data_IF_462789389424
#
_entry.id   IF_462789389424
#
_cell.length_a   1.000
_cell.length_b   1.000
_cell.length_c   1.000
_cell.angle_alpha   90.00
_cell.angle_beta   90.00
_cell.angle_gamma   90.00
#
_symmetry.space_group_name_H-M   'P 1'
#
loop_
_entity.id
_entity.type
_entity.pdbx_description
1 polymer ?
#
# COMPACT_ATOMS: atom_id res chain seq x y z
N UNK A 1 -18.54 -23.90 -5.34
CA UNK A 1 -17.99 -24.76 -6.00
C UNK A 1 -16.32 -23.12 -5.99
N UNK A 2 -15.87 -23.29 -5.55
CA UNK A 2 -14.90 -22.23 -5.70
C UNK A 2 -13.52 -22.51 -6.47
N UNK A 3 -13.57 -21.78 -7.91
CA UNK A 3 -12.63 -22.08 -9.14
C UNK A 3 -11.08 -21.70 -8.25
N UNK A 4 -10.23 -22.43 -7.98
CA UNK A 4 -9.08 -22.29 -7.48
C UNK A 4 -8.14 -21.72 -8.71
N UNK A 5 -7.90 -19.94 -7.70
CA UNK A 5 -7.11 -19.20 -8.68
C UNK A 5 -5.70 -19.60 -8.87
N UNK A 6 -5.49 -20.63 -10.04
CA UNK A 6 -4.22 -20.66 -10.24
C UNK A 6 -2.96 -19.61 -10.06
N UNK A 7 -1.62 -20.05 -9.55
CA UNK A 7 -0.38 -19.00 -9.30
C UNK A 7 -0.47 -18.38 -10.86
N UNK A 8 -0.44 -19.14 -11.63
CA UNK A 8 0.22 -18.42 -13.49
C UNK A 8 -1.32 -17.43 -13.65
N UNK A 9 -2.63 -17.25 -13.18
CA UNK A 9 -3.51 -16.82 -13.55
C UNK A 9 -2.74 -15.53 -13.09
N UNK A 10 -3.62 -14.48 -13.97
CA UNK A 10 -3.24 -13.00 -14.12
C UNK A 10 -4.13 -12.29 -12.81
N UNK A 11 -5.41 -13.26 -12.51
CA UNK A 11 -6.30 -13.02 -10.73
C UNK A 11 -5.97 -13.48 -9.90
N UNK A 12 -4.29 -13.90 -9.69
CA UNK A 12 -3.79 -14.70 -8.54
C UNK A 12 -3.47 -13.74 -7.06
N UNK A 13 -2.45 -12.70 -7.96
CA UNK A 13 -2.05 -11.86 -6.97
C UNK A 13 -3.15 -10.56 -7.01
N UNK A 14 -4.15 -10.32 -7.60
CA UNK A 14 -4.93 -9.33 -7.30
C UNK A 14 -6.20 -10.41 -6.01
N UNK A 15 -6.29 -11.69 -5.95
CA UNK A 15 -7.23 -12.17 -5.02
C UNK A 15 -6.40 -12.68 -3.78
N UNK A 16 -5.04 -12.83 -4.06
CA UNK A 16 -4.38 -12.69 -2.81
C UNK A 16 -4.20 -11.45 -2.13
N UNK A 17 -3.85 -10.42 -2.47
CA UNK A 17 -4.29 -9.36 -2.20
C UNK A 17 -5.15 -8.47 -1.45
N UNK A 18 -6.23 -9.11 -2.26
CA UNK A 18 -7.81 -8.91 -1.53
C UNK A 18 -7.87 -9.69 -0.45
N UNK A 19 -7.97 -11.36 -0.19
CA UNK A 19 -7.33 -11.84 1.53
C UNK A 19 -6.88 -11.32 1.96
N UNK A 20 -5.38 -11.03 1.88
CA UNK A 20 -4.22 -10.13 3.03
C UNK A 20 -5.02 -9.13 3.27
N UNK A 21 -5.49 -8.12 2.29
CA UNK A 21 -6.45 -6.53 2.93
C UNK A 21 -6.92 -6.94 4.09
N UNK A 22 -8.07 -8.53 3.41
CA UNK A 22 -9.03 -8.43 5.14
C UNK A 22 -8.79 -8.97 5.85
N UNK A 23 -7.97 -9.54 6.18
CA UNK A 23 -7.29 -10.69 6.76
C UNK A 23 -6.61 -9.48 8.33
N UNK A 24 -5.80 -8.68 7.53
CA UNK A 24 -5.39 -7.61 8.54
C UNK A 24 -5.76 -6.73 9.25
N UNK A 25 -7.60 -7.00 8.82
CA UNK A 25 -8.54 -6.34 10.07
C UNK A 25 -8.51 -7.26 11.20
N UNK A 26 -8.15 -8.60 11.07
CA UNK A 26 -8.27 -9.99 12.33
C UNK A 26 -7.08 -9.48 13.46
N UNK A 27 -7.78 -9.84 14.44
CA UNK A 27 -6.90 -9.77 15.76
C UNK A 27 -5.55 -11.03 15.64
N UNK A 28 -4.53 -11.06 16.08
CA UNK A 28 -3.76 -11.25 16.12
C UNK A 28 -3.73 -13.14 16.60
N UNK A 29 -4.14 -13.84 17.29
CA UNK A 29 -4.74 -14.65 17.53
C UNK A 29 -5.46 -15.87 16.30
N UNK A 30 -6.07 -14.60 15.99
CA UNK A 30 -6.82 -15.37 14.38
C UNK A 30 -6.20 -15.55 13.30
N UNK A 31 -5.22 -14.47 12.70
CA UNK A 31 -3.96 -14.44 12.27
C UNK A 31 -3.08 -15.58 12.25
N UNK A 32 -2.37 -16.00 13.62
CA UNK A 32 -2.11 -17.11 13.79
C UNK A 32 -2.31 -18.61 13.56
N UNK A 33 -3.79 -18.60 13.42
CA UNK A 33 -4.69 -19.70 13.17
C UNK A 33 -4.36 -19.96 11.65
N UNK A 34 -4.30 -19.00 10.70
CA UNK A 34 -4.86 -19.09 9.53
C UNK A 34 -3.63 -18.83 8.51
N UNK A 35 -2.08 -18.33 9.14
CA UNK A 35 -1.54 -18.08 8.01
C UNK A 35 -0.09 -18.67 8.67
N UNK A 36 0.30 -20.08 8.29
CA UNK A 36 0.88 -21.06 8.43
C UNK A 36 2.75 -20.48 8.28
N UNK A 37 3.02 -19.72 8.04
CA UNK A 37 4.78 -19.04 7.47
C UNK A 37 4.75 -17.46 7.92
N UNK A 38 5.89 -17.54 8.89
CA UNK A 38 6.39 -16.28 9.28
C UNK A 38 6.05 -14.94 9.52
N UNK A 39 5.36 -14.56 10.62
CA UNK A 39 4.59 -13.40 11.07
C UNK A 39 5.40 -12.53 11.82
N UNK A 40 4.83 -11.41 11.38
CA UNK A 40 5.42 -10.20 12.51
C UNK A 40 4.72 -9.44 11.99
N UNK A 41 3.77 -8.55 13.59
CA UNK A 41 2.80 -7.35 13.60
C UNK A 41 3.44 -6.26 14.27
N UNK A 42 4.15 -5.47 13.68
CA UNK A 42 4.43 -4.20 14.27
C UNK A 42 4.04 -2.98 13.89
N UNK A 43 3.19 -1.98 14.65
CA UNK A 43 2.99 -0.86 14.79
C UNK A 43 2.91 -0.33 16.04
N UNK A 44 3.13 1.37 16.53
CA UNK A 44 2.43 1.96 17.14
C UNK A 44 0.43 1.90 17.18
N UNK A 45 -0.26 2.25 17.84
CA UNK A 45 -1.48 1.78 17.74
C UNK A 45 -2.50 2.84 16.15
N UNK A 46 -1.70 3.66 15.58
CA UNK A 46 -2.26 4.38 14.06
C UNK A 46 -1.75 3.32 12.75
N UNK A 47 -0.43 2.49 12.76
CA UNK A 47 -0.26 1.69 11.63
C UNK A 47 0.07 0.47 11.85
N UNK A 48 -1.10 -0.50 11.34
CA UNK A 48 -0.85 -1.79 11.41
C UNK A 48 -0.91 -2.41 9.72
N UNK A 49 0.44 -3.42 10.08
CA UNK A 49 0.61 -4.16 9.11
C UNK A 49 0.85 -5.96 8.80
N UNK A 50 0.36 -6.45 8.19
CA UNK A 50 0.39 -7.76 7.98
C UNK A 50 1.56 -8.16 7.20
N UNK A 51 2.08 -8.77 7.43
CA UNK A 51 3.35 -9.44 6.66
C UNK A 51 3.50 -11.08 6.67
N UNK A 52 2.89 -11.49 5.17
CA UNK A 52 2.67 -12.90 5.57
C UNK A 52 3.48 -13.73 4.02
N UNK A 53 3.84 -14.94 4.15
CA UNK A 53 4.79 -15.43 2.99
C UNK A 53 4.11 -16.56 2.38
N UNK A 54 3.50 -16.32 1.04
CA UNK A 54 3.55 -17.92 0.47
C UNK A 54 4.85 -18.37 -0.50
N UNK A 55 4.84 -19.43 0.49
CA UNK A 55 5.68 -20.31 -0.37
C UNK A 55 5.41 -21.19 -0.96
N UNK A 56 6.11 -21.26 -2.41
CA UNK A 56 5.85 -22.61 -3.50
C UNK A 56 6.94 -22.77 -4.45
N UNK A 57 7.16 -23.99 -3.79
CA UNK A 57 8.52 -24.48 -4.46
C UNK A 57 10.05 -23.40 -4.34
N UNK A 58 10.64 -22.22 -4.95
CA UNK A 58 11.46 -22.10 -5.11
C UNK A 58 10.93 -20.28 -4.58
N UNK A 59 10.05 -20.25 -5.50
CA UNK A 59 9.30 -18.92 -5.76
C UNK A 59 8.23 -18.26 -4.27
N UNK A 60 9.09 -17.97 -3.76
CA UNK A 60 8.22 -17.42 -2.64
C UNK A 60 7.65 -16.23 -2.95
N UNK A 61 6.29 -15.37 -2.19
CA UNK A 61 5.99 -14.13 -2.38
C UNK A 61 5.61 -13.77 -1.21
N UNK A 62 6.48 -12.50 -0.91
CA UNK A 62 5.73 -12.13 0.18
C UNK A 62 5.01 -11.05 0.19
N UNK A 63 3.70 -10.69 1.23
CA UNK A 63 2.69 -10.36 0.96
C UNK A 63 2.26 -9.03 2.19
N UNK A 64 3.15 -7.87 1.83
CA UNK A 64 2.65 -6.72 2.84
C UNK A 64 1.31 -6.14 2.58
N UNK A 65 0.56 -6.18 3.70
CA UNK A 65 -1.29 -5.93 3.42
C UNK A 65 -1.13 -4.62 4.55
N UNK A 66 -1.18 -3.53 4.75
CA UNK A 66 -1.51 -2.36 5.49
C UNK A 66 -2.85 -2.09 5.59
N UNK A 67 -2.87 -2.66 7.00
CA UNK A 67 -4.55 -2.26 7.80
C UNK A 67 -4.87 -1.30 7.63
N UNK A 68 -6.21 -0.50 6.98
CA UNK A 68 -6.98 0.42 6.70
C UNK A 68 -7.46 0.80 8.48
N UNK A 69 -8.64 1.67 8.45
CA UNK A 69 -9.42 2.00 9.37
C UNK A 69 -10.55 1.19 9.01
N UNK A 70 -11.68 0.82 10.59
CA UNK A 70 -12.64 -0.08 10.02
C UNK A 70 -13.46 0.77 9.28
N UNK A 71 -14.42 0.00 8.80
CA UNK A 71 -15.64 0.83 8.22
C UNK A 71 -16.61 1.86 8.71
N UNK A 72 -16.89 1.50 10.01
CA UNK A 72 -17.67 2.69 10.79
C UNK A 72 -16.88 3.98 10.99
N UNK A 73 -15.51 3.82 10.96
CA UNK A 73 -14.94 5.23 11.30
C UNK A 73 -14.19 5.68 10.13
N UNK A 74 -14.34 4.73 8.68
CA UNK A 74 -13.47 5.49 7.91
C UNK A 74 -14.42 6.72 7.28
N UNK A 75 -15.35 6.88 7.60
CA UNK A 75 -16.40 8.39 7.00
C UNK A 75 -16.20 9.10 8.38
N UNK A 76 -15.41 8.85 9.64
CA UNK A 76 -15.31 9.82 10.52
C UNK A 76 -13.76 10.16 10.20
N UNK A 77 -13.17 9.17 9.84
CA UNK A 77 -11.62 9.65 9.16
C UNK A 77 -11.44 10.53 8.24
N UNK A 78 -12.45 10.33 7.25
CA UNK A 78 -12.46 11.40 6.10
C UNK A 78 -12.72 12.56 6.38
N UNK A 79 -13.20 12.94 7.71
CA UNK A 79 -13.48 14.48 8.19
C UNK A 79 -12.13 14.27 9.25
N UNK A 80 -11.34 13.90 10.33
CA UNK A 80 -10.30 14.18 11.06
C UNK A 80 -8.86 14.10 10.53
N UNK A 81 -8.98 13.54 9.09
CA UNK A 81 -7.52 13.60 8.05
C UNK A 81 -7.02 15.01 8.45
N UNK A 82 -5.82 15.11 8.57
CA UNK A 82 -4.96 16.61 8.94
C UNK A 82 -4.78 16.24 7.41
N UNK A 83 -5.55 17.12 6.23
CA UNK A 83 -5.30 17.36 4.85
C UNK A 83 -4.62 17.90 4.50
N UNK A 84 -3.33 18.44 5.53
CA UNK A 84 -2.25 18.96 5.22
C UNK A 84 -1.08 18.54 3.71
N UNK A 85 -0.60 19.25 2.59
CA UNK A 85 -0.11 18.38 1.96
C UNK A 85 1.61 18.55 2.69
N UNK A 86 1.96 17.82 2.09
CA UNK A 86 3.64 17.44 1.92
C UNK A 86 4.21 17.01 0.53
N UNK A 87 4.48 18.36 0.22
CA UNK A 87 5.24 18.52 -1.11
C UNK A 87 6.90 17.97 -0.80
N UNK A 88 6.94 17.05 -2.20
CA UNK A 88 8.52 16.73 -2.70
C UNK A 88 8.87 17.57 -4.02
N UNK A 89 9.52 18.20 -3.50
CA UNK A 89 10.62 18.99 -5.25
C UNK A 89 10.59 17.77 -6.17
N UNK A 90 10.33 18.04 -7.47
CA UNK A 90 10.39 16.66 -8.58
C UNK A 90 9.37 16.07 -8.23
N UNK A 91 8.75 16.11 -7.74
CA UNK A 91 7.85 14.60 -7.58
C UNK A 91 6.45 14.96 -7.24
N UNK A 92 6.12 16.09 -6.35
CA UNK A 92 4.80 16.49 -6.61
C UNK A 92 4.31 16.79 -4.94
N UNK A 93 2.95 16.55 -4.47
CA UNK A 93 2.33 16.68 -3.18
C UNK A 93 1.84 15.56 -2.72
N UNK A 94 1.77 15.18 -1.52
CA UNK A 94 1.06 13.88 -0.86
C UNK A 94 0.25 14.44 0.41
N UNK A 95 -0.81 13.84 0.36
CA UNK A 95 -1.42 13.70 1.89
C UNK A 95 -0.23 13.57 3.07
N UNK A 96 -0.10 14.13 4.07
CA UNK A 96 0.58 14.94 5.17
C UNK A 96 0.22 13.59 6.31
N UNK A 97 -0.57 13.40 6.30
CA UNK A 97 -0.84 12.10 7.30
C UNK A 97 -0.81 10.95 6.99
N UNK A 98 -0.97 10.49 5.66
CA UNK A 98 -0.92 9.28 5.44
C UNK A 98 0.70 9.17 5.21
N UNK A 99 1.61 10.06 4.96
CA UNK A 99 3.16 9.98 4.97
C UNK A 99 3.73 10.10 6.35
N UNK A 100 3.18 10.72 7.74
CA UNK A 100 3.55 10.72 8.57
C UNK A 100 2.77 9.51 9.59
N UNK A 101 1.67 8.57 8.92
CA UNK A 101 1.18 7.28 9.18
C UNK A 101 2.32 6.33 8.97
N UNK A 102 3.19 5.95 7.32
CA UNK A 102 4.09 5.41 7.32
C UNK A 102 5.56 5.54 8.08
N UNK A 103 5.54 6.86 8.33
CA UNK A 103 7.31 6.72 8.85
C UNK A 103 7.80 8.51 8.30
N UNK A 104 6.79 8.97 7.73
CA UNK A 104 7.79 10.61 7.43
C UNK A 104 7.65 11.28 9.12
N UNK A 105 9.55 11.37 9.17
CA UNK A 105 10.05 12.26 10.36
C UNK A 105 10.13 13.38 10.12
N UNK A 106 9.74 13.97 11.61
CA UNK A 106 9.32 15.73 11.71
C UNK A 106 10.59 16.13 11.73
N UNK A 107 10.67 17.32 10.66
CA UNK A 107 11.84 18.31 10.40
C UNK A 107 12.95 17.58 9.60
N UNK A 108 13.28 16.19 9.51
CA UNK A 108 13.71 15.21 8.91
C UNK A 108 13.28 15.04 7.26
N UNK A 109 12.52 14.48 7.57
CA UNK A 109 11.40 14.54 6.22
C UNK A 109 11.68 12.86 5.76
N UNK A 110 11.77 12.11 5.11
CA UNK A 110 12.24 10.80 4.51
C UNK A 110 14.04 10.66 4.07
N UNK A 111 14.71 10.48 5.34
CA UNK A 111 16.43 9.83 5.20
C UNK A 111 16.15 8.68 4.65
N UNK A 112 17.46 8.23 3.56
CA UNK A 112 17.56 7.04 3.21
C UNK A 112 17.77 6.23 4.25
N UNK A 113 18.75 6.49 5.13
CA UNK A 113 18.73 5.10 6.44
C UNK A 113 18.41 6.16 7.81
N UNK A 114 18.13 5.25 8.68
CA UNK A 114 17.90 5.72 9.53
C UNK A 114 18.31 5.27 10.94
N UNK A 115 19.00 5.12 11.98
CA UNK A 115 19.18 4.58 13.34
C UNK A 115 18.31 4.72 14.02
N UNK A 116 18.13 2.83 14.40
CA UNK A 116 16.80 2.42 15.40
C UNK A 116 17.07 2.94 16.72
N UNK A 117 16.13 3.98 17.15
CA UNK A 117 16.58 3.95 18.32
C UNK A 117 15.18 3.05 19.16
N UNK A 118 15.44 2.62 20.24
CA UNK A 118 14.76 1.35 20.75
C UNK A 118 13.66 1.98 21.34
N UNK A 119 14.16 3.23 22.11
CA UNK A 119 13.00 4.32 22.49
C UNK A 119 11.98 4.75 22.18
N UNK A 120 12.03 4.95 20.94
CA UNK A 120 11.09 5.43 19.59
C UNK A 120 10.42 4.11 19.04
N UNK A 121 9.09 4.40 18.92
CA UNK A 121 7.96 3.57 18.29
C UNK A 121 8.76 3.35 16.69
N UNK A 122 8.70 2.19 16.19
CA UNK A 122 9.47 1.31 14.64
C UNK A 122 8.25 2.18 13.87
N UNK A 123 9.39 2.84 12.87
CA UNK A 123 8.61 3.35 11.16
C UNK A 123 8.38 2.68 10.82
N UNK A 124 7.02 2.05 9.95
CA UNK A 124 6.19 1.34 9.27
C UNK A 124 7.19 0.95 8.23
N UNK A 125 7.87 2.21 7.26
CA UNK A 125 8.20 1.55 6.34
C UNK A 125 9.29 1.06 6.64
N UNK A 126 10.41 1.94 7.36
CA UNK A 126 11.83 1.25 7.81
C UNK A 126 12.28 -0.72 7.89
N UNK A 127 10.47 -0.20 8.55
CA UNK A 127 10.54 -1.83 9.28
C UNK A 127 10.56 -2.64 8.22
N UNK A 128 9.37 -2.76 7.24
CA UNK A 128 9.16 -3.34 6.28
C UNK A 128 9.94 -3.75 4.96
N UNK A 129 10.37 -2.59 4.14
CA UNK A 129 11.88 -2.31 3.86
C UNK A 129 12.94 -3.36 4.59
N UNK A 130 13.41 -3.46 5.65
CA UNK A 130 14.65 -4.35 5.83
C UNK A 130 13.67 -5.35 6.61
N UNK A 131 12.64 -5.66 6.46
CA UNK A 131 12.09 -7.24 6.77
C UNK A 131 12.36 -8.01 5.22
N UNK A 132 11.99 -6.89 4.29
CA UNK A 132 12.49 -7.41 2.74
C UNK A 132 13.49 -7.40 2.33
N UNK A 133 14.19 -6.61 2.12
CA UNK A 133 15.62 -6.55 2.01
C UNK A 133 16.59 -7.96 2.73
N UNK A 134 16.25 -8.22 3.88
CA UNK A 134 16.66 -9.88 4.92
C UNK A 134 15.88 -10.13 4.07
N UNK A 135 14.48 -10.90 3.66
CA UNK A 135 14.12 -11.94 3.03
C UNK A 135 14.38 -12.29 1.57
N UNK A 136 14.52 -10.98 1.10
CA UNK A 136 14.89 -11.34 -1.04
C UNK A 136 16.38 -11.20 -0.65
N UNK A 137 17.18 -11.23 0.06
CA UNK A 137 18.73 -11.60 0.21
C UNK A 137 18.72 -12.59 -0.09
N UNK A 138 18.03 -13.24 1.05
CA UNK A 138 17.99 -14.83 1.02
C UNK A 138 17.64 -15.34 0.19
N UNK A 139 16.31 -15.32 -0.76
CA UNK A 139 16.10 -16.09 -1.70
C UNK A 139 15.96 -15.29 -3.01
N UNK A 140 17.13 -15.83 -4.00
CA UNK A 140 16.96 -14.64 -5.37
C UNK A 140 15.69 -14.73 -6.11
N UNK A 141 14.90 -15.50 -6.07
CA UNK A 141 13.52 -16.08 -6.84
C UNK A 141 12.63 -15.18 -6.25
N UNK A 142 12.47 -14.88 -4.71
CA UNK A 142 11.69 -14.47 -4.11
C UNK A 142 11.32 -13.07 -4.17
N UNK A 143 9.82 -12.59 -4.54
CA UNK A 143 9.00 -11.68 -4.90
C UNK A 143 8.49 -10.95 -3.50
N UNK A 144 7.61 -9.56 -3.91
CA UNK A 144 6.74 -9.19 -2.95
C UNK A 144 5.47 -8.27 -3.26
N UNK A 145 4.48 -8.52 -2.93
CA UNK A 145 3.11 -7.64 -3.31
C UNK A 145 2.98 -6.51 -2.16
N UNK A 146 2.76 -5.58 -2.42
CA UNK A 146 1.98 -4.71 -1.74
C UNK A 146 0.46 -4.23 -1.79
N UNK A 147 -0.41 -4.40 -0.35
CA UNK A 147 -1.47 -3.96 -0.82
C UNK A 147 -2.31 -3.68 0.58
N UNK A 148 -3.36 -2.89 0.60
CA UNK A 148 -4.33 -2.56 1.17
C UNK A 148 -5.68 -2.01 1.18
N UNK A 149 -6.85 -1.77 1.77
CA UNK A 149 -7.70 -1.30 1.58
C UNK A 149 -7.95 -0.61 2.45
N UNK A 150 -8.83 0.55 2.07
CA UNK A 150 -8.96 2.33 2.73
C UNK A 150 -7.34 2.64 2.85
N UNK A 151 -7.52 3.58 3.91
CA UNK A 151 -6.36 4.25 4.51
C UNK A 151 -5.18 3.19 3.88
N UNK A 152 -5.47 1.92 4.46
CA UNK A 152 -4.32 0.82 3.98
C UNK A 152 -3.76 0.95 2.46
N UNK A 153 -4.60 1.27 1.53
CA UNK A 153 -4.38 1.22 -0.17
C UNK A 153 -3.52 2.21 0.13
N UNK A 154 -3.93 3.65 0.86
CA UNK A 154 -3.36 4.84 0.24
C UNK A 154 -1.45 4.67 1.30
N UNK A 155 -1.20 3.82 1.96
CA UNK A 155 0.14 3.14 2.44
C UNK A 155 0.47 2.53 1.82
N UNK A 156 0.09 1.72 0.96
CA UNK A 156 0.69 0.73 -0.20
C UNK A 156 0.96 1.68 -1.44
N UNK A 157 0.42 2.27 -1.55
CA UNK A 157 0.79 3.24 -3.01
C UNK A 157 2.12 3.88 -2.39
N UNK A 158 2.23 4.91 -0.66
CA UNK A 158 3.19 5.32 -0.66
C UNK A 158 4.37 5.01 -0.33
N UNK A 159 4.20 3.59 0.06
CA UNK A 159 5.50 2.96 0.61
C UNK A 159 6.31 2.34 -0.81
N UNK A 160 5.57 2.12 -2.09
CA UNK A 160 5.96 2.01 -3.75
C UNK A 160 6.64 3.91 -3.95
N UNK A 161 6.33 4.99 -3.22
CA UNK A 161 6.75 5.93 -3.94
C UNK A 161 8.36 6.39 -2.79
N UNK A 162 8.46 5.72 -1.88
CA UNK A 162 9.04 6.17 -0.95
C UNK A 162 10.20 4.49 -1.22
N UNK A 163 9.96 3.49 -2.02
CA UNK A 163 11.06 2.72 -2.43
C UNK A 163 12.18 3.58 -3.43
N UNK A 164 10.82 3.99 -4.50
CA UNK A 164 11.44 5.03 -5.43
C UNK A 164 12.38 6.15 -5.16
N UNK A 165 11.96 6.82 -4.05
CA UNK A 165 13.22 8.22 -3.80
C UNK A 165 13.73 7.88 -3.16
N UNK A 166 14.03 6.62 -2.68
CA UNK A 166 15.65 6.01 -1.67
C UNK A 166 15.94 4.70 -2.89
N UNK A 167 15.59 4.61 -3.83
CA UNK A 167 16.20 3.78 -5.17
C UNK A 167 16.29 2.84 -4.87
N UNK A 168 15.63 1.96 -4.21
CA UNK A 168 16.08 0.53 -3.14
C UNK A 168 15.49 -0.51 -4.57
N UNK A 169 17.00 -0.19 -5.11
CA UNK A 169 17.02 -1.48 -6.54
C UNK A 169 16.80 -3.05 -6.23
N UNK A 170 16.95 -3.65 -5.65
CA UNK A 170 16.11 -4.51 -5.31
C UNK A 170 15.19 -4.62 -5.07
N UNK A 171 14.48 -3.90 -4.13
CA UNK A 171 13.08 -3.82 -3.75
C UNK A 171 12.08 -4.23 -5.09
N UNK A 172 12.54 -2.69 -5.64
CA UNK A 172 12.14 -2.10 -7.00
C UNK A 172 11.64 -3.43 -8.09
N UNK A 173 13.06 -4.33 -8.15
CA UNK A 173 13.42 -5.46 -9.00
C UNK A 173 12.03 -6.40 -8.74
N UNK A 174 11.96 -6.67 -7.26
CA UNK A 174 11.26 -7.54 -7.12
C UNK A 174 9.65 -7.66 -6.64
N UNK A 175 9.36 -5.82 -6.51
CA UNK A 175 7.81 -5.73 -6.68
C UNK A 175 7.03 -5.99 -7.38
N UNK A 176 6.41 -7.18 -7.59
CA UNK A 176 5.64 -8.03 -8.59
C UNK A 176 4.36 -6.89 -8.29
N UNK A 177 3.60 -6.01 -7.57
CA UNK A 177 2.85 -5.27 -8.02
C UNK A 177 2.22 -4.67 -6.78
N UNK A 178 1.57 -3.59 -6.80
CA UNK A 178 0.95 -2.79 -5.74
C UNK A 178 -0.80 -3.27 -6.39
N UNK A 179 -1.51 -3.63 -5.40
CA UNK A 179 -2.97 -4.07 -5.50
C UNK A 179 -3.61 -3.09 -4.37
N UNK A 180 -4.50 -2.35 -4.91
CA UNK A 180 -4.92 -1.60 -3.82
C UNK A 180 -6.84 -1.74 -3.63
N UNK A 181 -7.59 -1.96 -2.73
CA UNK A 181 -8.77 -1.57 -2.99
C UNK A 181 -9.37 -0.62 -1.94
N UNK A 182 -10.58 0.13 -2.29
CA UNK A 182 -11.39 1.66 -1.82
C UNK A 182 -10.32 2.61 -1.32
N UNK A 183 -9.03 2.47 -2.21
CA UNK A 183 -7.74 3.72 -2.38
C UNK A 183 -8.23 5.23 -2.28
N UNK A 184 -8.28 6.26 -1.31
CA UNK A 184 -8.22 7.49 -1.06
C UNK A 184 -7.56 8.19 -2.29
N UNK A 185 -7.65 9.26 -2.65
CA UNK A 185 -6.84 10.03 -3.33
C UNK A 185 -5.61 10.19 -2.70
N UNK A 186 -4.27 10.23 -2.99
CA UNK A 186 -3.08 10.46 -2.46
C UNK A 186 -1.99 11.67 -3.06
N UNK A 187 -2.11 11.83 -3.80
CA UNK A 187 -1.31 13.40 -4.32
C UNK A 187 -2.47 13.76 -5.16
N UNK A 188 -1.22 14.98 -5.89
CA UNK A 188 -1.53 15.94 -7.12
C UNK A 188 -1.39 15.39 -8.38
N UNK A 189 -1.81 15.98 -9.62
CA UNK A 189 -1.20 15.50 -10.47
C UNK A 189 0.24 15.32 -10.71
N UNK A 190 0.56 16.18 -10.53
CA UNK A 190 2.42 16.11 -10.57
C UNK A 190 2.80 14.32 -9.53
N UNK A 191 2.48 14.18 -8.73
CA UNK A 191 2.61 12.75 -7.69
C UNK A 191 1.81 11.71 -8.87
N UNK A 192 0.97 11.88 -9.62
CA UNK A 192 0.47 11.11 -10.24
C UNK A 192 1.01 11.00 -11.63
N UNK A 193 1.87 11.73 -11.78
CA UNK A 193 3.02 11.68 -13.46
C UNK A 193 4.02 11.08 -12.91
N UNK A 194 4.74 11.71 -11.73
CA UNK A 194 5.85 11.08 -11.33
C UNK A 194 6.12 9.34 -11.43
N UNK A 195 4.99 8.99 -10.34
CA UNK A 195 4.63 7.83 -9.86
C UNK A 195 4.17 6.69 -11.26
N UNK A 196 3.15 7.37 -12.05
CA UNK A 196 3.21 6.41 -13.71
C UNK A 196 4.20 6.39 -14.48
N UNK A 197 5.26 7.22 -14.01
CA UNK A 197 6.42 7.10 -14.92
C UNK A 197 7.42 6.36 -14.50
N UNK A 198 7.69 6.07 -12.86
CA UNK A 198 8.63 5.24 -12.17
C UNK A 198 8.10 3.40 -12.28
N UNK A 199 6.99 3.17 -12.14
CA UNK A 199 6.13 1.82 -12.29
C UNK A 199 5.84 1.77 -13.79
N UNK A 200 6.59 2.21 -14.84
CA UNK A 200 7.11 2.02 -16.45
C UNK A 200 8.07 1.77 -15.79
N UNK A 201 8.75 2.50 -15.56
CA UNK A 201 10.57 2.09 -15.88
C UNK A 201 11.17 0.83 -14.87
N UNK A 202 10.30 0.66 -13.71
CA UNK A 202 10.26 -0.61 -12.74
C UNK A 202 9.41 -1.41 -13.06
N UNK A 203 9.10 -1.57 -14.09
CA UNK A 203 8.06 -2.43 -14.46
C UNK A 203 6.56 -3.03 -13.33
N UNK A 204 6.55 -1.89 -12.60
CA UNK A 204 5.64 -2.24 -11.37
C UNK A 204 4.44 -2.62 -11.78
N UNK A 205 3.06 -3.78 -11.33
CA UNK A 205 2.53 -3.72 -11.89
C UNK A 205 1.31 -2.98 -10.51
N UNK A 206 0.40 -1.96 -11.10
CA UNK A 206 -0.33 -1.13 -9.86
C UNK A 206 -1.89 -1.17 -10.60
N UNK A 207 -2.58 -1.88 -9.56
CA UNK A 207 -4.19 -1.93 -9.77
C UNK A 207 -5.09 -1.79 -8.63
N UNK A 208 -5.80 -0.67 -9.03
CA UNK A 208 -6.93 0.07 -8.17
C UNK A 208 -8.27 -0.59 -7.90
N UNK A 209 -8.71 -1.24 -7.37
CA UNK A 209 -9.76 -2.05 -6.93
C UNK A 209 -11.08 -0.87 -6.49
N UNK A 210 -12.01 -0.57 -7.16
CA UNK A 210 -13.15 0.51 -6.80
C UNK A 210 -14.38 0.10 -7.18
N UNK A 211 -15.77 -0.07 -5.84
CA UNK A 211 -16.78 -0.67 -6.05
C UNK A 211 -16.97 0.93 -6.15
N UNK A 212 -18.53 0.68 -7.27
CA UNK A 212 -19.41 1.76 -8.25
C UNK A 212 -20.28 2.59 -7.39
N UNK A 213 -20.27 2.19 -5.90
CA UNK A 213 -21.50 3.19 -5.17
C UNK A 213 -20.27 3.65 -3.89
N UNK A 214 -18.88 3.39 -4.06
CA UNK A 214 -18.52 3.85 -2.77
C UNK A 214 -17.96 5.60 -3.14
N UNK A 215 -17.66 6.39 -1.81
CA UNK A 215 -17.91 7.34 -1.46
C UNK A 215 -16.27 7.57 -0.73
N UNK A 216 -15.13 6.99 -0.53
CA UNK A 216 -13.77 7.02 -0.07
C UNK A 216 -12.74 6.76 -1.61
N UNK A 217 -13.11 6.29 -2.50
CA UNK A 217 -12.40 6.50 -3.92
C UNK A 217 -12.28 7.93 -4.57
N UNK A 218 -13.77 8.66 -3.83
CA UNK A 218 -14.23 9.87 -4.82
C UNK A 218 -13.11 10.80 -3.41
N UNK A 219 -12.90 10.49 -1.99
CA UNK A 219 -12.35 11.34 -1.27
C UNK A 219 -10.50 11.32 -1.84
N UNK A 220 -9.72 12.50 -1.25
CA UNK A 220 -9.98 14.14 -1.59
C UNK A 220 -10.60 14.37 -2.58
N UNK A 221 -11.86 15.04 -2.80
CA UNK A 221 -12.76 15.63 -3.59
C UNK A 221 -11.98 16.30 -4.90
N UNK A 222 -12.26 16.02 -5.85
CA UNK A 222 -11.29 16.48 -7.49
C UNK A 222 -11.71 17.77 -7.36
N UNK A 223 -11.85 18.73 -6.77
CA UNK A 223 -12.25 19.97 -6.96
C UNK A 223 -10.99 20.96 -7.24
N UNK A 224 -11.73 22.21 -7.32
CA UNK A 224 -10.18 23.25 -7.56
C UNK A 224 -9.61 23.20 -6.53
N UNK A 225 -10.04 23.42 -5.42
CA UNK A 225 -9.54 23.22 -3.81
C UNK A 225 -8.28 22.46 -3.56
N UNK A 226 -8.88 20.91 -3.66
CA UNK A 226 -7.94 20.21 -3.43
C UNK A 226 -7.67 19.55 -4.44
N UNK A 227 -7.98 19.38 -5.57
CA UNK A 227 -6.53 19.23 -6.92
C UNK A 227 -5.90 17.71 -6.68
N UNK A 228 -6.66 16.62 -5.80
CA UNK A 228 -5.90 15.05 -5.81
C UNK A 228 -6.40 14.35 -7.02
N UNK A 229 -5.40 13.61 -7.64
CA UNK A 229 -5.57 12.44 -8.45
C UNK A 229 -5.47 11.31 -8.40
N UNK A 230 -6.22 10.54 -8.82
CA UNK A 230 -5.77 9.32 -8.91
C UNK A 230 -4.85 8.86 -10.30
N UNK A 231 -4.11 7.64 -10.13
CA UNK A 231 -3.45 7.13 -10.95
C UNK A 231 -3.59 5.24 -10.73
N UNK A 232 -2.82 5.02 -12.13
CA UNK A 232 -2.95 3.67 -11.96
C UNK A 232 -4.26 2.68 -13.17
N UNK A 233 -4.06 1.66 -13.19
CA UNK A 233 -5.63 0.54 -13.75
C UNK A 233 -6.19 0.41 -12.86
N UNK A 234 -7.60 1.36 -13.11
CA UNK A 234 -8.41 1.60 -12.32
C UNK A 234 -10.00 0.10 -12.54
N UNK A 235 -9.93 -0.42 -11.42
CA UNK A 235 -10.73 -1.91 -12.16
C UNK A 235 -12.22 -1.64 -11.45
N UNK A 236 -13.29 -1.65 -11.84
CA UNK A 236 -14.92 -1.62 -11.27
C UNK A 236 -15.24 -2.77 -11.14
N UNK A 237 -16.00 -2.77 -10.07
CA UNK A 237 -16.55 -4.31 -9.59
C UNK A 237 -18.24 -3.57 -9.31
N UNK A 238 -18.94 -4.22 -10.08
CA UNK A 238 -20.66 -4.05 -9.42
C UNK A 238 -21.10 -2.99 -11.07
N UNK A 239 -22.75 -3.28 -11.07
CA UNK A 239 -23.51 -2.47 -12.06
C UNK A 239 -22.86 -1.24 -11.40
N UNK A 240 -22.65 -0.14 -12.49
CA UNK A 240 -22.83 1.44 -12.30
C UNK A 240 -23.95 2.08 -13.46
N UNK A 241 -24.84 2.56 -13.06
CA UNK A 241 -25.57 3.49 -13.99
C UNK A 241 -24.52 4.47 -14.68
N UNK A 242 -23.54 4.33 -15.70
CA UNK A 242 -23.07 5.09 -16.42
C UNK A 242 -23.99 6.43 -16.45
N UNK A 243 -23.12 7.61 -15.97
CA UNK A 243 -23.43 9.12 -16.09
C UNK A 243 -22.06 9.37 -16.28
N UNK A 244 -21.22 9.48 -17.53
CA UNK A 244 -20.39 10.28 -18.08
C UNK A 244 -20.45 11.78 -17.37
N UNK A 245 -19.41 12.78 -17.01
CA UNK A 245 -19.01 13.94 -17.24
C UNK A 245 -17.78 13.66 -16.35
#
# INVERSE_FOLDING_TARGET
>A
MDDVVRREDSKYYPALSMMASKASYNNEAYLKTTVENYWKYQGKPTTQVLIALDKHEDRHTYVVAFRGTEPFEADAWCTDLDISWYGIPGVGRMHGGFMKALGLQKNVGWPKEIERDENLPPLAYYVIRDILRKGLSENDKAKFIVTGHSLGGALAILFGTILCLHNETLLLERLEGIYTFRQPRVGDGAYANYMRQKFKEHHVRYCRFVYCNELVPRLPYDDKEMMFKHFGTCLFFGTCPMNSR
#
